data_IF_087505796977
#
_entry.id   IF_087505796977
#
_cell.length_a   1.000
_cell.length_b   1.000
_cell.length_c   1.000
_cell.angle_alpha   90.00
_cell.angle_beta   90.00
_cell.angle_gamma   90.00
#
_symmetry.space_group_name_H-M   'P 1'
#
loop_
_entity.id
_entity.type
_entity.pdbx_description
1 polymer ?
#
# COMPACT_ATOMS: atom_id res chain seq x y z
N UNK A 1 -27.65 -43.91 6.83
CA UNK A 1 -26.78 -44.10 5.32
C UNK A 1 -27.61 -43.24 4.56
N UNK A 2 -28.54 -42.93 4.84
CA UNK A 2 -29.49 -41.51 3.97
C UNK A 2 -28.99 -40.24 4.24
N UNK A 3 -28.62 -39.81 5.67
CA UNK A 3 -28.37 -38.24 6.21
C UNK A 3 -26.87 -38.40 6.17
N UNK A 4 -25.84 -39.60 5.41
CA UNK A 4 -24.52 -39.25 5.07
C UNK A 4 -24.43 -39.00 3.28
N UNK A 5 -25.10 -39.74 2.94
CA UNK A 5 -25.05 -39.52 1.56
C UNK A 5 -25.88 -38.02 1.20
N UNK A 6 -26.55 -37.12 1.48
CA UNK A 6 -27.36 -35.67 1.39
C UNK A 6 -25.90 -34.49 2.15
N UNK A 7 -25.37 -35.06 2.89
CA UNK A 7 -24.09 -34.48 3.39
C UNK A 7 -23.16 -34.09 2.36
N UNK A 8 -22.69 -35.37 1.74
CA UNK A 8 -21.57 -35.52 0.91
C UNK A 8 -22.05 -35.31 -0.66
N UNK A 9 -23.46 -35.45 -0.96
CA UNK A 9 -23.80 -34.39 -2.25
C UNK A 9 -23.43 -32.62 -2.31
N UNK A 10 -24.30 -32.42 -0.37
CA UNK A 10 -23.97 -30.49 0.03
C UNK A 10 -22.36 -30.48 -0.72
N UNK A 11 -21.35 -31.30 0.19
CA UNK A 11 -20.00 -30.79 -0.15
C UNK A 11 -19.50 -30.83 -1.40
N UNK A 12 -19.94 -31.82 -1.98
CA UNK A 12 -19.41 -31.78 -3.77
C UNK A 12 -19.96 -30.30 -4.26
N UNK A 13 -21.28 -30.22 -4.32
CA UNK A 13 -21.93 -28.59 -4.45
C UNK A 13 -20.94 -27.36 -4.41
N UNK A 14 -20.66 -27.48 -3.37
CA UNK A 14 -19.58 -26.33 -3.03
C UNK A 14 -18.56 -26.34 -3.40
N UNK A 15 -17.74 -27.60 -3.62
CA UNK A 15 -16.35 -27.59 -3.88
C UNK A 15 -16.63 -27.31 -5.57
N UNK A 16 -17.80 -27.89 -6.35
CA UNK A 16 -17.90 -27.43 -7.51
C UNK A 16 -18.66 -26.16 -7.97
N UNK A 17 -19.58 -25.90 -6.97
CA UNK A 17 -19.49 -24.17 -7.20
C UNK A 17 -18.29 -23.67 -6.97
N UNK A 18 -16.95 -24.25 -6.10
CA UNK A 18 -16.05 -23.38 -6.04
C UNK A 18 -14.86 -23.70 -7.13
N UNK A 19 -15.08 -24.45 -7.76
CA UNK A 19 -14.18 -24.38 -9.24
C UNK A 19 -14.45 -24.19 -10.31
N UNK A 20 -16.23 -24.02 -10.34
CA UNK A 20 -16.30 -22.77 -11.90
C UNK A 20 -16.38 -21.59 -11.85
N UNK A 21 -15.43 -20.90 -10.83
CA UNK A 21 -15.93 -19.36 -11.01
C UNK A 21 -14.01 -19.19 -11.67
N UNK A 22 -13.73 -19.23 -12.81
CA UNK A 22 -12.45 -18.74 -13.28
C UNK A 22 -13.12 -17.21 -13.71
N UNK A 23 -12.39 -16.20 -12.85
CA UNK A 23 -12.58 -15.41 -12.71
C UNK A 23 -12.20 -14.56 -13.97
N UNK A 24 -12.72 -13.63 -14.67
CA UNK A 24 -12.98 -13.02 -16.51
C UNK A 24 -11.29 -12.52 -15.99
N UNK A 25 -10.48 -12.36 -17.12
CA UNK A 25 -9.24 -11.77 -17.26
C UNK A 25 -9.36 -10.07 -17.40
N UNK A 26 -9.22 -9.23 -16.23
CA UNK A 26 -9.95 -8.16 -15.92
C UNK A 26 -8.52 -7.15 -16.24
N UNK A 27 -8.10 -6.36 -16.97
CA UNK A 27 -6.58 -5.39 -16.60
C UNK A 27 -6.96 -3.81 -16.80
N UNK A 28 -6.48 -3.04 -15.60
CA UNK A 28 -6.53 -2.09 -15.36
C UNK A 28 -6.00 -1.31 -16.36
N UNK A 29 -6.45 0.24 -17.34
CA UNK A 29 -5.63 0.92 -18.11
C UNK A 29 -5.38 2.45 -17.25
N UNK A 30 -4.26 2.50 -17.37
CA UNK A 30 -3.27 3.90 -16.26
C UNK A 30 -3.04 4.87 -17.41
N UNK A 31 -3.60 5.87 -17.45
CA UNK A 31 -3.05 7.11 -18.04
C UNK A 31 -2.84 8.51 -17.72
N UNK A 32 -1.75 9.17 -17.88
CA UNK A 32 -1.66 10.37 -17.21
C UNK A 32 -1.62 11.33 -18.11
N UNK A 33 -2.77 12.30 -17.97
CA UNK A 33 -2.90 13.95 -18.85
C UNK A 33 -3.46 12.85 -19.96
N UNK A 34 -4.22 12.02 -20.44
CA UNK A 34 -4.42 11.19 -21.76
C UNK A 34 -3.43 10.29 -22.34
N UNK A 35 -2.03 10.38 -21.59
CA UNK A 35 -1.05 9.29 -22.32
C UNK A 35 -1.16 7.79 -21.94
N UNK A 36 -0.97 6.78 -22.33
CA UNK A 36 -1.22 5.69 -21.70
C UNK A 36 0.41 5.44 -20.77
N UNK A 37 0.21 4.70 -19.98
CA UNK A 37 1.45 4.81 -18.59
C UNK A 37 1.89 3.33 -18.11
N UNK A 38 0.78 2.91 -17.80
CA UNK A 38 0.78 1.45 -17.60
C UNK A 38 -0.62 0.12 -17.77
N UNK A 39 -0.40 -1.06 -17.39
CA UNK A 39 -1.72 -1.80 -17.67
C UNK A 39 -1.20 -3.07 -16.18
N UNK A 40 -2.34 -3.03 -15.42
CA UNK A 40 -2.57 -3.69 -14.24
C UNK A 40 -3.19 -4.69 -14.56
N UNK A 41 -2.95 -6.30 -14.09
CA UNK A 41 -3.91 -7.52 -13.65
C UNK A 41 -4.97 -7.01 -12.69
N UNK A 42 -6.24 -6.72 -13.05
CA UNK A 42 -7.17 -6.72 -11.74
C UNK A 42 -8.12 -7.79 -11.89
N UNK A 43 -7.79 -9.02 -12.15
CA UNK A 43 -8.63 -9.87 -12.08
C UNK A 43 -8.94 -10.38 -11.26
N UNK A 44 -10.28 -10.38 -11.00
CA UNK A 44 -10.52 -10.77 -9.36
C UNK A 44 -10.88 -10.06 -8.18
N UNK A 45 -10.18 -8.83 -8.46
CA UNK A 45 -10.26 -7.43 -7.43
C UNK A 45 -11.83 -7.23 -7.30
N UNK A 46 -11.99 -6.95 -5.83
CA UNK A 46 -13.48 -6.73 -5.86
C UNK A 46 -13.21 -5.30 -5.71
N UNK A 47 -14.17 -4.07 -5.93
CA UNK A 47 -13.96 -2.85 -5.29
C UNK A 47 -13.44 -2.79 -3.77
N UNK A 48 -12.64 -1.44 -4.00
CA UNK A 48 -12.05 -1.04 -2.95
C UNK A 48 -10.87 -2.22 -2.07
N UNK A 49 -10.81 -3.49 -2.88
CA UNK A 49 -10.06 -4.39 -2.26
C UNK A 49 -8.36 -3.95 -2.20
N UNK A 50 -7.93 -3.48 -3.11
CA UNK A 50 -6.35 -3.53 -3.13
C UNK A 50 -6.16 -1.88 -3.70
N UNK A 51 -5.20 -1.58 -3.82
CA UNK A 51 -4.68 0.16 -3.96
C UNK A 51 -3.86 -0.23 -5.31
N UNK A 52 -3.94 0.86 -6.27
CA UNK A 52 -2.67 1.18 -7.59
C UNK A 52 -2.22 2.24 -6.91
N UNK A 53 -0.99 2.18 -7.25
CA UNK A 53 0.48 3.24 -6.85
C UNK A 53 0.31 4.36 -7.86
N UNK A 54 -0.29 5.33 -8.05
CA UNK A 54 -0.34 6.43 -8.55
C UNK A 54 0.71 7.99 -8.28
N UNK A 55 1.57 7.55 -9.07
CA UNK A 55 2.97 8.78 -8.60
C UNK A 55 2.94 8.17 -7.04
N UNK A 56 2.93 9.32 -6.00
CA UNK A 56 2.78 9.12 -4.71
C UNK A 56 1.42 8.85 -3.99
N UNK A 57 0.53 8.48 -4.43
CA UNK A 57 -0.51 8.12 -4.24
C UNK A 57 -0.43 6.79 -4.23
N UNK A 58 -1.82 5.77 -2.77
CA UNK A 58 -2.26 4.73 -3.11
C UNK A 58 -3.48 4.78 -3.07
N UNK A 59 -3.96 4.89 -4.72
CA UNK A 59 -5.16 5.11 -4.70
C UNK A 59 -6.45 3.58 -4.94
N UNK A 60 -6.45 3.49 -3.91
CA UNK A 60 -7.79 2.22 -4.07
C UNK A 60 -8.93 2.15 -4.98
N UNK A 61 -8.83 0.99 -5.64
CA UNK A 61 -9.26 0.89 -7.22
C UNK A 61 -10.97 0.67 -6.74
N UNK A 62 -11.87 1.68 -7.78
CA UNK A 62 -13.38 1.71 -7.53
C UNK A 62 -13.65 0.93 -8.27
N UNK A 63 -13.01 0.10 -8.91
CA UNK A 63 -13.83 -1.40 -9.94
C UNK A 63 -14.16 -0.19 -11.39
N UNK A 64 -12.99 0.55 -11.95
CA UNK A 64 -13.05 1.17 -13.07
C UNK A 64 -12.23 0.33 -14.32
N UNK A 65 -12.33 0.35 -15.51
CA UNK A 65 -11.48 -0.42 -16.81
C UNK A 65 -10.28 0.17 -17.02
N UNK A 66 -10.52 1.73 -16.22
CA UNK A 66 -9.27 2.58 -16.67
C UNK A 66 -9.35 4.09 -15.71
N UNK A 67 -8.15 4.50 -15.31
CA UNK A 67 -7.93 5.32 -14.56
C UNK A 67 -7.04 6.39 -15.25
N UNK A 68 -7.69 7.59 -15.56
CA UNK A 68 -7.09 8.69 -16.16
C UNK A 68 -6.81 9.67 -15.10
N UNK A 69 -5.65 10.05 -14.35
CA UNK A 69 -5.06 10.47 -13.85
C UNK A 69 -4.36 12.09 -14.51
N UNK A 70 -4.90 13.20 -13.24
CA UNK A 70 -3.82 14.10 -13.12
C UNK A 70 -3.34 14.79 -12.02
N UNK A 71 -2.48 15.61 -11.57
CA UNK A 71 -2.43 15.99 -10.30
C UNK A 71 -2.36 17.90 -10.62
N UNK A 72 -2.97 18.08 -9.92
CA UNK A 72 -3.21 19.55 -9.78
C UNK A 72 -1.67 19.86 -8.52
N UNK A 73 -0.72 20.45 -8.88
CA UNK A 73 0.19 20.86 -8.42
C UNK A 73 0.07 22.39 -7.90
N UNK A 74 0.07 22.88 -6.83
CA UNK A 74 -0.22 24.31 -6.46
C UNK A 74 0.90 25.10 -7.22
N UNK A 75 -0.72 25.47 -7.88
CA UNK A 75 0.41 27.11 -8.36
C UNK A 75 0.80 28.12 -7.13
N UNK A 76 1.73 28.39 -7.48
CA UNK A 76 2.38 29.83 -6.44
C UNK A 76 1.34 30.72 -6.53
N UNK A 77 0.50 31.16 -7.44
CA UNK A 77 -0.95 32.22 -7.47
C UNK A 77 -2.02 31.32 -6.54
N UNK A 78 -1.94 32.24 -5.48
CA UNK A 78 -2.75 31.82 -4.55
C UNK A 78 -4.85 31.96 -5.08
N UNK A 79 -4.62 32.62 -6.31
CA UNK A 79 -5.66 33.01 -7.06
C UNK A 79 -6.34 31.88 -7.66
N UNK A 80 -5.67 30.54 -8.07
CA UNK A 80 -6.09 29.97 -8.95
C UNK A 80 -7.00 28.21 -8.12
N UNK A 81 -8.19 28.42 -7.85
CA UNK A 81 -8.78 27.61 -6.67
C UNK A 81 -8.23 26.33 -8.16
N UNK A 82 -8.28 25.23 -7.37
CA UNK A 82 -7.45 25.14 -5.88
C UNK A 82 -6.29 24.51 -5.83
N UNK A 83 -5.39 25.68 -4.74
CA UNK A 83 -3.93 25.58 -4.57
C UNK A 83 -3.38 24.70 -4.20
N UNK A 84 -3.73 23.26 -4.48
CA UNK A 84 -3.45 22.04 -3.59
C UNK A 84 -3.07 20.74 -4.06
N UNK A 85 -2.07 20.17 -4.09
CA UNK A 85 -1.60 19.09 -4.62
C UNK A 85 -3.07 17.90 -4.01
N UNK A 86 -3.78 17.67 -4.98
CA UNK A 86 -4.87 16.56 -5.38
C UNK A 86 -4.45 15.86 -6.09
N UNK A 87 -4.69 14.61 -5.83
CA UNK A 87 -4.98 13.90 -7.01
C UNK A 87 -6.65 13.55 -7.79
N UNK A 88 -6.62 13.44 -8.80
CA UNK A 88 -8.05 13.95 -9.59
C UNK A 88 -7.81 11.92 -10.48
N UNK A 89 -8.56 11.41 -10.70
CA UNK A 89 -9.00 10.16 -10.73
C UNK A 89 -10.19 9.89 -11.50
N UNK A 90 -10.71 10.36 -13.33
CA UNK A 90 -11.55 10.24 -14.19
C UNK A 90 -12.38 11.06 -13.73
N UNK A 91 -11.70 12.33 -13.63
CA UNK A 91 -12.30 13.91 -13.48
C UNK A 91 -13.15 13.94 -12.12
N UNK A 92 -12.67 13.38 -11.56
CA UNK A 92 -12.91 13.13 -9.67
C UNK A 92 -11.65 13.54 -8.63
N UNK A 93 -12.10 14.26 -7.52
CA UNK A 93 -10.72 14.51 -6.66
C UNK A 93 -10.75 13.20 -6.05
N UNK A 94 -9.85 12.70 -5.65
CA UNK A 94 -9.82 11.14 -5.57
C UNK A 94 -9.04 11.08 -3.94
N UNK A 95 -7.66 11.62 -4.24
CA UNK A 95 -6.65 12.31 -3.22
C UNK A 95 -6.39 13.64 -2.66
N UNK A 96 -5.61 13.80 -1.59
CA UNK A 96 -5.36 15.09 -1.39
C UNK A 96 -3.69 14.89 -0.36
N UNK A 97 -2.75 15.75 -0.59
CA UNK A 97 -2.07 16.16 0.54
C UNK A 97 -2.30 17.12 1.65
N UNK A 98 -2.54 16.46 2.90
CA UNK A 98 -2.92 17.02 3.97
C UNK A 98 -2.05 18.07 4.59
N UNK A 99 -0.26 18.27 3.85
CA UNK A 99 0.90 18.72 4.03
C UNK A 99 0.62 20.21 3.81
N UNK A 100 -0.24 20.17 2.26
CA UNK A 100 -0.60 21.35 1.29
C UNK A 100 -2.23 22.07 1.92
N UNK A 101 -3.22 21.23 2.19
CA UNK A 101 -4.58 20.99 1.95
C UNK A 101 -4.73 20.95 4.10
N UNK A 102 -5.42 22.00 4.65
CA UNK A 102 -5.87 22.24 5.77
C UNK A 102 -6.88 20.72 5.38
N UNK A 103 -6.99 19.43 6.28
CA UNK A 103 -8.62 18.78 6.27
C UNK A 103 -9.78 19.64 6.18
N UNK A 104 -9.84 20.26 7.55
CA UNK A 104 -10.50 20.87 8.21
C UNK A 104 -11.68 22.05 7.42
N UNK A 105 -10.75 22.80 6.54
CA UNK A 105 -11.20 23.94 5.62
C UNK A 105 -11.90 23.19 4.56
N UNK A 106 -11.27 21.84 3.86
CA UNK A 106 -12.34 21.78 2.88
C UNK A 106 -13.42 21.63 2.17
N UNK A 107 -14.14 21.61 1.36
CA UNK A 107 -15.52 21.69 1.38
C UNK A 107 -16.14 20.08 0.88
N UNK A 108 -15.50 19.63 0.54
CA UNK A 108 -15.51 18.23 -0.59
C UNK A 108 -14.72 17.47 0.01
N UNK A 109 -14.47 16.97 1.74
CA UNK A 109 -14.04 16.00 2.87
C UNK A 109 -14.87 14.68 2.49
N UNK A 110 -15.91 14.43 1.45
CA UNK A 110 -16.85 13.29 1.21
C UNK A 110 -15.72 12.83 -0.32
N UNK A 111 -15.74 13.47 -1.12
CA UNK A 111 -14.89 12.60 -2.09
C UNK A 111 -13.56 12.20 -2.02
N UNK A 112 -12.67 12.61 -1.24
CA UNK A 112 -11.54 11.89 -0.84
C UNK A 112 -11.84 10.61 -0.29
N UNK A 113 -10.57 9.46 -0.96
CA UNK A 113 -10.37 8.05 -0.31
C UNK A 113 -9.12 8.24 -0.19
N UNK A 114 -8.05 8.68 -0.84
CA UNK A 114 -6.93 8.32 0.14
C UNK A 114 -6.19 9.68 0.64
N UNK A 115 -4.98 9.48 0.81
CA UNK A 115 -4.27 10.82 1.69
C UNK A 115 -2.57 10.51 1.01
N UNK A 116 -1.77 11.59 0.80
CA UNK A 116 -0.61 11.71 0.16
C UNK A 116 0.41 11.09 1.74
N UNK A 117 0.04 11.92 2.87
CA UNK A 117 0.54 11.99 4.00
C UNK A 117 0.02 11.69 5.07
N UNK A 118 0.16 10.81 6.82
CA UNK A 118 -0.50 10.59 7.77
C UNK A 118 -0.93 12.05 8.00
N UNK A 119 -2.42 12.60 8.43
CA UNK A 119 -2.99 13.22 9.48
C UNK A 119 -4.06 13.72 10.17
N UNK A 120 -3.66 13.61 11.58
CA UNK A 120 -4.68 13.29 12.56
C UNK A 120 -6.23 13.66 12.30
N UNK A 121 -6.29 14.72 11.71
CA UNK A 121 -7.87 14.83 11.06
C UNK A 121 -8.47 14.29 10.03
N UNK A 122 -7.85 12.90 9.63
CA UNK A 122 -8.29 12.06 9.03
C UNK A 122 -10.08 11.71 9.66
N UNK A 123 -10.22 11.11 10.67
CA UNK A 123 -11.53 11.39 11.04
C UNK A 123 -12.77 12.21 9.98
N UNK A 124 -12.48 13.20 9.99
CA UNK A 124 -13.00 13.86 9.41
C UNK A 124 -13.40 14.06 7.72
N UNK A 125 -12.95 12.86 6.89
CA UNK A 125 -12.94 12.34 5.61
C UNK A 125 -13.62 10.84 6.19
N UNK A 126 -15.36 11.03 5.70
CA UNK A 126 -15.94 10.16 5.65
C UNK A 126 -15.61 9.26 5.01
N UNK A 127 -14.98 9.16 3.86
CA UNK A 127 -15.23 8.03 2.46
C UNK A 127 -13.41 7.86 2.39
N UNK A 128 -12.55 8.12 3.28
CA UNK A 128 -11.39 7.48 3.42
C UNK A 128 -11.32 6.21 3.33
N UNK A 129 -10.66 5.45 2.67
CA UNK A 129 -10.50 4.50 2.60
C UNK A 129 -8.71 4.00 2.65
N UNK A 130 -7.87 4.56 2.25
CA UNK A 130 -6.05 4.44 2.49
C UNK A 130 -5.61 5.67 2.79
N UNK A 131 -4.43 5.23 3.79
CA UNK A 131 -3.76 6.42 4.93
C UNK A 131 -2.35 6.36 4.42
N UNK A 132 -1.02 6.52 4.20
CA UNK A 132 -0.11 6.63 4.95
C UNK A 132 0.10 6.61 6.14
N UNK A 133 1.22 6.18 6.97
CA UNK A 133 1.60 6.29 8.29
C UNK A 133 3.35 5.93 8.30
N UNK A 134 3.89 6.79 8.99
CA UNK A 134 5.22 6.23 9.05
C UNK A 134 5.44 5.70 10.71
N UNK A 135 6.50 4.63 10.54
CA UNK A 135 6.80 3.95 11.92
C UNK A 135 8.33 3.96 11.87
N UNK A 136 8.89 5.03 12.93
CA UNK A 136 10.43 4.76 12.96
C UNK A 136 10.95 4.27 14.41
N UNK A 137 9.85 3.86 15.35
CA UNK A 137 10.26 3.13 16.55
C UNK A 137 9.26 1.72 16.58
N UNK A 138 9.78 1.15 18.15
CA UNK A 138 8.46 0.21 17.87
C UNK A 138 7.18 0.71 18.87
N UNK A 139 7.41 1.96 19.41
CA UNK A 139 6.59 3.01 20.06
C UNK A 139 5.47 3.41 18.81
N UNK A 140 6.37 3.75 18.30
CA UNK A 140 4.95 4.42 16.87
C UNK A 140 4.16 3.38 16.82
N UNK A 141 4.24 1.72 16.69
CA UNK A 141 3.44 0.65 16.40
C UNK A 141 2.20 0.92 17.38
N UNK A 142 2.22 1.47 18.54
CA UNK A 142 0.96 1.42 19.82
C UNK A 142 0.20 2.76 18.71
N UNK A 143 0.78 3.48 18.13
CA UNK A 143 -0.63 4.69 17.18
C UNK A 143 -1.28 4.15 16.45
N UNK A 144 -0.54 3.11 15.95
CA UNK A 144 -1.57 2.17 14.73
C UNK A 144 -3.21 1.66 15.68
N UNK A 145 -2.73 1.33 16.77
CA UNK A 145 -3.99 0.52 17.30
C UNK A 145 -5.04 2.13 16.91
N UNK A 146 -5.09 2.93 17.20
CA UNK A 146 -5.94 3.96 17.01
C UNK A 146 -6.77 3.87 15.89
N UNK A 147 -6.43 3.84 14.76
CA UNK A 147 -6.72 3.73 13.26
C UNK A 147 -7.74 2.87 13.38
N UNK A 148 -8.86 2.96 12.50
CA UNK A 148 -10.09 1.97 12.42
C UNK A 148 -9.58 1.53 11.28
N UNK A 149 -9.55 0.10 11.81
CA UNK A 149 -9.64 -1.35 10.98
C UNK A 149 -10.11 -1.39 9.38
N UNK A 150 -11.31 -0.72 9.37
CA UNK A 150 -11.45 -0.48 8.15
C UNK A 150 -11.04 0.58 6.93
N UNK A 151 -10.18 1.11 7.51
CA UNK A 151 -8.73 2.12 6.89
C UNK A 151 -7.42 1.30 6.87
N UNK A 152 -7.21 1.31 5.22
CA UNK A 152 -6.22 0.42 4.48
C UNK A 152 -5.02 1.59 5.14
N UNK A 153 -4.08 0.52 4.74
CA UNK A 153 -2.32 1.36 5.48
C UNK A 153 -1.86 1.15 4.92
N UNK A 154 -0.76 2.14 4.27
CA UNK A 154 0.70 2.02 3.68
C UNK A 154 1.27 2.16 4.59
N UNK A 155 2.19 1.39 5.03
CA UNK A 155 3.19 1.58 6.97
C UNK A 155 4.50 1.82 5.80
N UNK A 156 5.36 2.96 6.01
CA UNK A 156 6.13 3.12 6.27
C UNK A 156 7.83 3.09 7.17
N UNK A 157 8.18 2.10 7.16
CA UNK A 157 9.22 1.64 8.20
C UNK A 157 10.35 2.40 8.01
N UNK A 158 10.86 3.24 8.03
CA UNK A 158 12.03 4.39 8.21
C UNK A 158 13.02 4.54 8.95
N UNK A 159 14.56 4.18 9.41
CA UNK A 159 15.06 3.93 10.17
C UNK A 159 15.45 5.66 10.76
N UNK A 160 15.68 5.52 12.02
CA UNK A 160 16.31 7.58 12.35
C UNK A 160 17.15 7.47 11.38
N UNK A 161 17.52 8.70 10.80
CA UNK A 161 18.41 8.99 9.92
C UNK A 161 19.70 9.60 10.45
N UNK A 162 19.75 9.43 12.04
CA UNK A 162 21.04 8.89 12.86
C UNK A 162 21.50 7.31 12.82
N UNK A 163 20.27 6.81 12.99
CA UNK A 163 20.70 5.21 13.54
C UNK A 163 20.65 4.44 12.65
N UNK A 164 22.27 4.00 12.57
CA UNK A 164 22.93 2.49 11.94
C UNK A 164 21.70 1.49 12.25
N UNK A 165 21.17 1.33 13.56
CA UNK A 165 19.94 -0.13 13.45
C UNK A 165 18.99 0.19 12.89
N UNK A 166 18.95 -0.88 12.44
CA UNK A 166 17.46 -1.59 11.74
C UNK A 166 16.83 -1.63 12.78
N UNK A 167 15.73 -0.98 12.52
CA UNK A 167 14.14 -0.97 12.90
C UNK A 167 13.51 -2.53 12.99
N UNK A 168 14.25 -3.30 12.29
CA UNK A 168 13.00 -4.79 11.58
C UNK A 168 12.89 -5.68 12.27
N UNK A 169 13.10 -6.24 13.12
CA UNK A 169 12.47 -7.32 14.07
C UNK A 169 11.58 -6.95 15.03
N UNK A 170 11.79 -6.20 15.72
CA UNK A 170 10.69 -5.53 16.70
C UNK A 170 9.60 -5.00 16.46
N UNK A 171 9.30 -3.90 15.24
CA UNK A 171 8.85 -3.55 14.63
C UNK A 171 7.82 -4.33 13.82
N UNK A 172 8.19 -5.01 12.94
CA UNK A 172 7.71 -6.02 12.17
C UNK A 172 6.97 -6.79 13.12
N UNK A 173 7.63 -7.55 14.09
CA UNK A 173 6.75 -8.17 14.58
C UNK A 173 5.20 -7.94 15.60
N UNK A 174 5.74 -6.24 15.87
CA UNK A 174 4.42 -5.42 15.98
C UNK A 174 3.35 -5.35 15.26
N UNK A 175 3.65 -5.16 14.00
CA UNK A 175 2.56 -4.68 13.35
C UNK A 175 1.85 -5.43 12.49
N UNK A 176 2.46 -7.52 12.57
CA UNK A 176 1.91 -8.47 12.11
C UNK A 176 0.67 -8.41 12.43
N UNK A 177 -0.10 -8.01 13.19
CA UNK A 177 -1.47 -7.86 13.92
C UNK A 177 -1.94 -7.29 13.10
N UNK A 178 -2.00 -6.40 12.38
CA UNK A 178 -2.47 -5.13 11.40
C UNK A 178 -2.70 -5.66 10.16
N UNK A 179 -3.89 -6.33 10.23
CA UNK A 179 -4.46 -7.17 8.45
C UNK A 179 -5.18 -5.93 8.17
N UNK A 180 -4.96 -4.43 7.88
CA UNK A 180 -5.49 -3.94 7.03
C UNK A 180 -4.30 -3.07 6.28
N UNK A 181 -3.17 -3.38 6.71
CA UNK A 181 -2.15 -3.04 5.97
C UNK A 181 -2.05 -3.38 4.88
N UNK A 182 -1.97 -2.81 3.71
CA UNK A 182 -2.03 -3.73 2.51
C UNK A 182 -0.05 -3.12 1.69
N UNK A 183 0.11 -2.14 1.83
CA UNK A 183 1.63 -1.59 1.27
C UNK A 183 2.61 -1.35 2.58
N UNK A 184 3.27 -2.10 2.35
CA UNK A 184 4.66 -1.93 2.98
C UNK A 184 5.92 -1.30 2.54
N UNK A 185 6.48 -0.24 2.85
CA UNK A 185 7.88 0.41 2.21
C UNK A 185 8.66 -0.08 3.54
N UNK A 186 10.14 -0.24 2.98
CA UNK A 186 11.07 -0.89 4.11
C UNK A 186 12.03 0.03 3.74
N UNK A 187 12.93 1.02 4.54
CA UNK A 187 14.28 1.29 4.35
C UNK A 187 15.05 0.22 4.63
N UNK A 188 16.21 0.05 4.01
CA UNK A 188 17.29 -0.81 4.28
C UNK A 188 18.37 -0.05 4.20
N UNK A 189 18.96 -0.38 5.78
CA UNK A 189 20.55 0.98 5.70
C UNK A 189 21.18 -0.03 6.52
N UNK A 190 22.58 -0.33 5.54
CA UNK A 190 23.99 -0.83 6.13
C UNK A 190 24.43 -2.01 5.67
N UNK A 191 25.16 -2.40 6.42
CA UNK A 191 25.76 -3.87 6.21
C UNK A 191 24.70 -4.98 7.00
N UNK A 192 23.80 -4.26 7.59
CA UNK A 192 23.19 -4.67 8.59
C UNK A 192 22.15 -6.11 8.01
N UNK A 193 21.11 -5.09 7.02
CA UNK A 193 20.41 -6.24 6.10
C UNK A 193 21.23 -7.21 5.38
N UNK A 194 22.36 -7.41 5.32
CA UNK A 194 23.18 -8.76 4.34
C UNK A 194 22.91 -9.96 5.78
N UNK A 195 23.15 -9.26 6.62
CA UNK A 195 23.51 -10.26 7.74
C UNK A 195 22.77 -11.16 8.49
N UNK A 196 21.44 -10.24 8.35
CA UNK A 196 20.18 -10.16 9.02
C UNK A 196 18.76 -10.39 8.23
N UNK A 197 18.46 -11.08 7.78
CA UNK A 197 17.46 -11.20 6.98
C UNK A 197 16.30 -12.60 7.62
N UNK A 198 16.73 -12.87 8.91
CA UNK A 198 15.76 -13.64 9.86
C UNK A 198 14.33 -12.83 9.96
N UNK A 199 14.38 -11.69 9.93
CA UNK A 199 13.21 -10.67 10.00
C UNK A 199 11.94 -10.32 9.22
N UNK A 200 12.61 -11.42 8.12
CA UNK A 200 11.92 -11.63 6.81
C UNK A 200 10.57 -12.69 7.26
N UNK A 201 10.51 -13.34 7.98
CA UNK A 201 10.06 -14.27 8.36
C UNK A 201 8.34 -13.50 9.36
N UNK A 202 9.03 -12.44 9.75
CA UNK A 202 7.90 -11.82 10.14
C UNK A 202 6.85 -11.13 8.97
N UNK A 203 7.36 -11.09 8.09
CA UNK A 203 6.45 -10.55 6.61
C UNK A 203 5.63 -11.41 5.91
N UNK A 204 6.19 -12.87 6.62
CA UNK A 204 5.00 -14.20 6.06
C UNK A 204 3.81 -14.45 6.98
N UNK A 205 3.91 -13.49 7.97
CA UNK A 205 2.84 -13.67 8.94
C UNK A 205 1.80 -12.33 8.39
N UNK A 206 1.97 -11.44 7.84
CA UNK A 206 1.29 -10.60 7.41
C UNK A 206 0.19 -10.63 6.04
N UNK A 207 -0.61 -11.01 6.67
CA UNK A 207 -1.61 -12.01 5.12
C UNK A 207 -2.67 -10.65 4.14
N UNK A 208 -2.31 -9.73 5.03
CA UNK A 208 -2.69 -8.20 4.63
C UNK A 208 -1.80 -7.49 3.21
N UNK A 209 -0.75 -7.78 3.51
CA UNK A 209 0.08 -6.96 2.68
C UNK A 209 -0.48 -8.10 0.87
N UNK A 210 -0.24 -6.89 -0.37
CA UNK A 210 0.27 -6.68 -1.78
C UNK A 210 0.92 -6.31 -2.51
N UNK A 211 1.84 -5.10 -1.76
CA UNK A 211 3.06 -4.44 -2.26
C UNK A 211 4.04 -4.52 -1.20
N UNK A 212 4.83 -4.86 -1.52
CA UNK A 212 6.16 -4.54 -0.48
C UNK A 212 7.61 -3.92 -1.39
N UNK A 213 8.16 -2.82 -0.68
CA UNK A 213 9.07 -1.88 -1.71
C UNK A 213 10.20 -1.97 -0.81
N UNK A 214 11.48 -2.18 -1.09
CA UNK A 214 12.49 -2.00 -0.07
C UNK A 214 13.33 -0.93 -0.89
N UNK A 215 13.40 -0.07 -0.40
CA UNK A 215 14.60 1.09 -0.11
C UNK A 215 16.07 0.44 -0.08
N UNK A 216 16.30 0.42 -1.34
CA UNK A 216 18.07 -0.88 -0.87
C UNK A 216 19.02 0.22 -0.93
N UNK A 217 20.16 -0.06 -0.19
CA UNK A 217 21.49 0.78 -0.38
C UNK A 217 22.06 0.79 -1.82
N UNK A 218 22.37 1.50 -2.68
CA UNK A 218 23.26 1.44 -3.65
C UNK A 218 24.44 0.60 -3.65
N UNK A 219 24.58 0.07 -4.82
CA UNK A 219 25.80 -1.49 -4.84
C UNK A 219 25.16 -2.39 -4.18
N UNK A 220 23.92 -2.42 -3.96
CA UNK A 220 23.67 -3.84 -3.37
C UNK A 220 22.89 -4.70 -5.08
N UNK A 221 23.71 -6.18 -4.70
CA UNK A 221 23.89 -6.84 -5.75
C UNK A 221 22.73 -7.80 -6.33
N UNK A 222 22.61 -8.10 -7.75
CA UNK A 222 21.18 -8.93 -7.91
C UNK A 222 20.92 -9.73 -7.16
N UNK A 223 21.91 -10.87 -6.87
CA UNK A 223 21.53 -11.95 -5.78
C UNK A 223 21.34 -11.26 -4.06
N UNK A 224 21.49 -10.90 -3.73
CA UNK A 224 20.92 -9.87 -2.54
C UNK A 224 19.47 -9.51 -2.65
N UNK A 225 18.76 -9.10 -3.97
CA UNK A 225 17.92 -8.28 -4.51
C UNK A 225 16.85 -9.39 -4.83
N UNK A 226 17.13 -10.86 -5.18
CA UNK A 226 17.05 -12.42 -5.84
C UNK A 226 16.73 -12.86 -4.08
N UNK A 227 17.47 -13.01 -3.34
CA UNK A 227 17.26 -13.80 -2.14
C UNK A 227 16.00 -12.47 -1.11
N UNK A 228 15.94 -11.67 -1.34
CA UNK A 228 15.19 -10.72 -1.08
C UNK A 228 13.33 -10.94 -1.30
N UNK A 229 13.81 -11.29 -2.57
CA UNK A 229 12.08 -11.43 -3.33
C UNK A 229 12.32 -12.78 -3.21
N UNK A 230 13.00 -13.68 -2.95
CA UNK A 230 12.57 -14.78 -2.54
C UNK A 230 11.65 -14.97 -1.62
N UNK A 231 12.75 -14.22 -0.15
CA UNK A 231 11.58 -14.29 1.04
C UNK A 231 10.12 -14.13 1.08
N UNK A 232 9.76 -13.09 0.14
CA UNK A 232 8.51 -12.63 -0.14
C UNK A 232 7.52 -13.55 -0.46
N UNK A 233 8.10 -14.74 -1.63
CA UNK A 233 7.33 -15.51 -1.63
C UNK A 233 6.30 -16.22 -0.89
N UNK A 234 6.64 -16.29 0.47
CA UNK A 234 5.51 -16.66 1.29
C UNK A 234 4.00 -15.86 1.55
N UNK A 235 4.16 -14.65 1.21
CA UNK A 235 3.01 -13.25 0.87
C UNK A 235 2.09 -13.64 0.09
N UNK A 236 0.85 -14.75 0.85
CA UNK A 236 -0.24 -15.27 -0.09
C UNK A 236 -1.20 -14.63 -1.27
N UNK A 237 -1.03 -13.12 -1.01
CA UNK A 237 -1.52 -12.38 -1.70
C UNK A 237 -0.41 -10.64 -2.36
N UNK A 238 0.59 -11.28 -1.93
CA UNK A 238 1.76 -10.53 -2.90
C UNK A 238 1.54 -10.28 -4.37
N UNK A 239 1.36 -9.03 -5.01
CA UNK A 239 1.11 -8.79 -6.46
C UNK A 239 2.47 -7.91 -6.80
N UNK A 240 2.76 -7.35 -6.16
CA UNK A 240 4.00 -6.25 -6.67
C UNK A 240 5.22 -6.34 -5.57
N UNK A 241 6.37 -6.41 -5.91
CA UNK A 241 7.59 -5.46 -4.76
C UNK A 241 8.27 -5.16 -5.75
N UNK A 242 9.06 -4.01 -5.00
CA UNK A 242 10.05 -3.17 -5.73
C UNK A 242 11.26 -2.86 -4.79
N UNK A 243 12.18 -2.42 -5.62
CA UNK A 243 13.60 -2.85 -5.06
C UNK A 243 14.66 -1.25 -5.50
N UNK A 244 14.11 -0.09 -5.29
CA UNK A 244 14.60 0.82 -5.48
C UNK A 244 15.95 1.15 -4.86
N UNK A 245 17.24 1.37 -5.89
CA UNK A 245 18.23 1.75 -5.16
C UNK A 245 17.88 3.78 -4.67
N UNK A 246 18.61 3.86 -3.80
CA UNK A 246 18.71 4.92 -2.96
C UNK A 246 20.79 5.29 -2.54
N UNK A 247 21.07 6.41 -2.50
CA UNK A 247 22.60 7.07 -2.48
C UNK A 247 22.77 7.24 -0.74
N UNK A 248 23.67 6.43 -0.25
CA UNK A 248 23.89 6.72 0.96
C UNK A 248 25.00 7.97 0.95
N UNK A 249 24.94 9.18 1.23
CA UNK A 249 25.83 9.83 1.35
C UNK A 249 26.72 9.69 2.18
N UNK A 250 27.76 8.74 2.62
CA UNK A 250 28.58 8.84 3.63
C UNK A 250 29.68 9.88 3.81
N UNK A 251 29.11 10.91 4.58
CA UNK A 251 30.05 11.73 4.74
C UNK A 251 31.33 11.25 5.76
N UNK A 252 32.63 11.14 5.18
CA UNK A 252 33.70 10.79 5.43
C UNK A 252 34.47 11.44 7.02
#
# INVERSE_FOLDING_TARGET
MKKMLKAAAIVILVLAAALGCKKEPRWLRIYWEGEFRDSIDVTGWEKNEDVVKIDRYYYPWQGEDSISYSFYLPSLDTNIFPPYSYLVVNDRLAGVDPFDVHIESMPYKGAVLTLMRYDSNFKLLPNLVMMPVGVYSAEDTKGLDSIPRNIRLKVDIIPPILSQVSITPEVLSNIVRFRNIRVLEITLTGKDFKDDLSWTRWLCRMRGVRRVTFWVPDGTTEWEEAMIESRLRCLPKLRAVELPGYFIHVTG
#
